data_IF_077260268910
#
_entry.id   IF_077260268910
#
_cell.length_a   1.000
_cell.length_b   1.000
_cell.length_c   1.000
_cell.angle_alpha   90.00
_cell.angle_beta   90.00
_cell.angle_gamma   90.00
#
_symmetry.space_group_name_H-M   'P 1'
#
loop_
_entity.id
_entity.type
_entity.pdbx_description
1 polymer ?
#
# COMPACT_ATOMS: atom_id res chain seq x y z
N UNK A 1 25.99 9.75 43.55
CA UNK A 1 24.97 10.18 42.07
C UNK A 1 24.01 9.56 41.77
N UNK A 2 22.86 9.46 41.57
CA UNK A 2 21.50 8.78 41.00
C UNK A 2 21.24 9.58 39.94
N UNK A 3 20.90 8.96 38.42
CA UNK A 3 20.34 9.92 37.41
C UNK A 3 18.96 9.32 37.16
N UNK A 4 18.01 9.74 36.94
CA UNK A 4 16.36 9.21 37.48
C UNK A 4 16.37 10.15 35.62
N UNK A 5 16.17 9.25 34.84
CA UNK A 5 15.58 9.60 33.41
C UNK A 5 13.97 9.56 32.95
N UNK A 6 13.23 9.06 34.07
CA UNK A 6 11.97 8.84 33.53
C UNK A 6 10.79 9.83 33.71
N UNK A 7 10.30 8.93 33.25
CA UNK A 7 8.91 10.58 33.28
C UNK A 7 7.53 9.72 33.43
N UNK A 8 6.87 8.83 34.61
CA UNK A 8 6.66 10.68 35.88
C UNK A 8 8.17 9.67 36.60
N UNK A 9 8.99 10.75 37.32
CA UNK A 9 9.94 10.41 38.37
C UNK A 9 9.53 8.87 38.78
N UNK A 10 10.86 8.14 38.79
CA UNK A 10 11.19 6.89 39.61
C UNK A 10 11.67 6.97 40.83
N UNK A 11 12.11 8.21 41.11
CA UNK A 11 12.77 8.25 42.61
C UNK A 11 12.60 9.87 42.99
N UNK A 12 11.92 9.48 44.69
CA UNK A 12 11.61 10.53 45.57
C UNK A 12 12.43 11.87 45.45
N UNK A 13 12.69 12.81 45.16
CA UNK A 13 13.39 13.95 45.26
C UNK A 13 14.27 14.19 46.59
N UNK A 14 13.09 14.02 47.70
CA UNK A 14 13.90 14.00 48.88
C UNK A 14 15.27 13.24 49.55
N UNK A 15 15.43 12.14 48.70
CA UNK A 15 16.67 11.79 48.37
C UNK A 15 18.27 12.37 48.55
N UNK A 16 17.41 13.74 48.30
CA UNK A 16 18.99 14.36 47.95
C UNK A 16 19.35 14.97 49.42
N UNK A 17 18.43 14.47 50.44
CA UNK A 17 18.60 15.13 51.83
C UNK A 17 19.59 14.50 52.66
N UNK A 18 19.74 12.86 51.92
CA UNK A 18 20.91 12.20 52.28
C UNK A 18 22.09 12.65 52.38
N UNK A 19 23.33 12.03 53.01
CA UNK A 19 24.99 12.85 52.92
C UNK A 19 25.26 11.83 52.24
N UNK A 20 25.92 12.52 50.98
CA UNK A 20 26.50 11.61 49.96
C UNK A 20 25.51 11.13 48.54
N UNK A 21 24.89 11.40 48.69
CA UNK A 21 23.42 11.18 47.70
C UNK A 21 23.53 12.61 46.69
N UNK A 22 23.36 12.29 45.39
CA UNK A 22 23.28 13.01 44.45
C UNK A 22 22.13 12.80 43.50
N UNK A 23 21.11 12.96 43.14
CA UNK A 23 19.73 12.47 42.31
C UNK A 23 19.71 14.31 41.20
N UNK A 24 20.32 13.36 39.67
CA UNK A 24 20.01 13.87 38.77
C UNK A 24 18.70 13.61 38.08
N UNK A 25 18.05 14.59 37.60
CA UNK A 25 16.78 14.62 36.67
C UNK A 25 16.72 14.97 35.49
N UNK A 26 16.03 14.88 34.34
CA UNK A 26 15.51 15.12 32.88
C UNK A 26 16.48 16.36 32.89
N UNK A 27 15.62 17.65 33.68
CA UNK A 27 15.64 18.63 33.69
C UNK A 27 17.57 19.39 34.18
N UNK A 28 17.90 18.92 34.97
CA UNK A 28 19.31 19.17 35.45
C UNK A 28 20.37 18.96 33.96
N UNK A 29 19.89 17.61 33.33
CA UNK A 29 21.11 17.04 32.63
C UNK A 29 20.74 17.71 31.26
N UNK A 30 19.64 19.11 31.06
CA UNK A 30 19.38 19.85 30.04
C UNK A 30 20.53 21.10 29.94
N UNK A 31 21.12 21.37 30.64
CA UNK A 31 22.88 21.92 30.41
C UNK A 31 23.66 21.93 30.01
N UNK A 32 23.68 20.13 29.50
CA UNK A 32 25.37 19.69 28.51
C UNK A 32 24.65 19.74 27.71
N UNK A 33 23.51 19.63 27.21
CA UNK A 33 22.37 19.38 26.07
C UNK A 33 22.61 20.51 24.54
N UNK A 34 23.36 21.94 25.54
CA UNK A 34 23.02 22.98 24.64
C UNK A 34 24.28 23.19 23.70
N UNK A 35 25.36 22.38 23.70
CA UNK A 35 26.85 22.15 22.87
C UNK A 35 26.42 21.26 21.83
N UNK A 36 25.45 20.22 21.69
CA UNK A 36 24.75 19.23 21.26
C UNK A 36 23.94 20.15 20.25
N UNK A 37 23.53 21.15 20.15
CA UNK A 37 22.34 21.37 19.49
C UNK A 37 22.64 22.07 17.97
N UNK A 38 23.87 22.69 17.88
CA UNK A 38 24.16 22.97 16.36
C UNK A 38 24.41 21.29 15.83
N UNK A 39 25.23 20.32 16.14
CA UNK A 39 25.29 18.94 15.83
C UNK A 39 23.91 18.31 15.44
N UNK A 40 23.03 18.62 16.55
CA UNK A 40 21.59 17.96 16.47
C UNK A 40 20.97 18.15 15.03
N UNK A 41 20.61 19.89 15.26
CA UNK A 41 20.68 20.49 14.12
C UNK A 41 20.81 20.18 12.63
N UNK A 42 22.46 19.87 12.24
CA UNK A 42 22.51 19.65 11.03
C UNK A 42 22.19 17.85 10.61
N UNK A 43 22.11 17.04 12.11
CA UNK A 43 21.32 15.79 11.83
C UNK A 43 20.47 15.59 11.60
N UNK A 44 19.40 16.88 12.27
CA UNK A 44 18.16 16.61 11.95
C UNK A 44 17.73 17.44 10.39
N UNK A 45 18.01 18.39 9.56
CA UNK A 45 18.13 19.10 8.31
C UNK A 45 18.62 17.57 7.38
N UNK A 46 19.37 16.16 7.78
CA UNK A 46 19.86 15.30 7.17
C UNK A 46 18.33 14.58 6.95
N UNK A 47 17.67 14.28 8.21
CA UNK A 47 16.76 13.67 8.82
C UNK A 47 15.48 14.07 7.72
N UNK A 48 14.97 15.48 7.65
CA UNK A 48 14.43 15.99 6.77
C UNK A 48 14.47 15.69 5.12
N UNK A 49 15.51 15.87 4.82
CA UNK A 49 15.53 15.10 3.52
C UNK A 49 15.49 13.29 3.20
N UNK A 50 16.01 13.02 4.00
CA UNK A 50 15.31 11.40 4.19
C UNK A 50 13.49 11.38 3.87
N UNK A 51 12.92 11.83 5.16
CA UNK A 51 11.71 12.33 5.01
C UNK A 51 11.37 12.38 3.81
N UNK A 52 11.33 13.70 3.31
CA UNK A 52 11.13 14.26 1.69
C UNK A 52 11.00 13.18 1.24
N UNK A 53 11.88 12.52 0.66
CA UNK A 53 12.76 11.21 -0.36
C UNK A 53 11.79 10.04 0.15
N UNK A 54 10.99 9.59 1.28
CA UNK A 54 10.53 8.59 1.79
C UNK A 54 8.93 9.04 1.56
N UNK A 55 8.65 10.30 1.61
CA UNK A 55 7.20 11.41 1.21
C UNK A 55 6.94 10.85 0.07
N UNK A 56 8.09 11.64 -1.25
CA UNK A 56 7.32 11.06 -2.54
C UNK A 56 7.70 9.58 -2.73
N UNK A 57 8.35 8.78 -2.45
CA UNK A 57 7.93 7.13 -2.36
C UNK A 57 6.85 7.29 -1.85
N UNK A 58 6.11 7.47 -1.12
CA UNK A 58 5.13 7.09 -0.64
C UNK A 58 3.56 7.51 -1.56
N UNK A 59 3.91 9.07 -1.93
CA UNK A 59 2.90 9.44 -2.66
C UNK A 59 3.06 9.03 -4.16
N UNK A 60 4.16 7.89 -4.87
CA UNK A 60 3.70 7.27 -5.83
C UNK A 60 3.35 5.81 -5.27
N UNK A 61 3.49 5.47 -4.65
CA UNK A 61 2.72 4.28 -4.13
C UNK A 61 1.48 4.46 -3.74
N UNK A 62 0.89 5.15 -3.10
CA UNK A 62 -0.67 5.66 -3.24
C UNK A 62 -1.17 5.87 -4.06
N UNK A 63 -0.83 6.42 -5.09
CA UNK A 63 -1.09 6.66 -6.64
C UNK A 63 -1.13 5.21 -7.25
N UNK A 64 -0.04 4.83 -7.25
CA UNK A 64 -0.16 3.09 -7.76
C UNK A 64 -1.48 2.09 -7.83
N UNK A 65 -2.61 2.40 -6.57
CA UNK A 65 -2.77 2.14 -5.46
C UNK A 65 -4.74 2.70 -6.64
N UNK A 66 -4.83 3.91 -7.53
CA UNK A 66 -5.93 4.02 -8.51
C UNK A 66 -6.41 3.12 -9.28
N UNK A 67 -5.40 2.38 -9.97
CA UNK A 67 -5.65 1.35 -10.98
C UNK A 67 -6.74 0.30 -10.64
N UNK A 68 -5.93 -0.13 -9.29
CA UNK A 68 -6.82 -1.35 -8.61
C UNK A 68 -7.93 -2.05 -8.41
N UNK A 69 -9.11 -0.55 -8.23
CA UNK A 69 -10.54 -0.90 -8.56
C UNK A 69 -10.59 -1.12 -9.87
N UNK A 70 -10.12 -0.33 -10.88
CA UNK A 70 -10.26 -0.77 -11.94
C UNK A 70 -9.64 -2.43 -12.81
N UNK A 71 -8.44 -2.67 -12.42
CA UNK A 71 -8.09 -3.84 -12.60
C UNK A 71 -9.60 -5.19 -11.75
N UNK A 72 -9.79 -5.01 -10.66
CA UNK A 72 -10.65 -5.42 -10.45
C UNK A 72 -12.06 -5.74 -11.11
N UNK A 73 -12.80 -4.52 -11.63
CA UNK A 73 -13.89 -4.32 -12.52
C UNK A 73 -13.54 -5.06 -14.09
N UNK A 74 -12.13 -4.86 -14.47
CA UNK A 74 -11.53 -5.56 -15.62
C UNK A 74 -12.30 -7.37 -15.54
N UNK A 75 -11.61 -8.07 -14.49
CA UNK A 75 -11.89 -9.14 -14.36
C UNK A 75 -12.51 -9.27 -13.69
N UNK A 76 -13.71 -8.50 -13.12
CA UNK A 76 -14.76 -9.63 -12.93
C UNK A 76 -15.76 -9.63 -14.42
N UNK A 77 -15.23 -8.23 -15.45
CA UNK A 77 -16.61 -8.34 -16.09
C UNK A 77 -15.74 -9.26 -17.37
N UNK A 78 -14.52 -9.79 -17.26
CA UNK A 78 -14.10 -10.91 -18.04
C UNK A 78 -14.57 -12.49 -17.82
N UNK A 79 -14.85 -12.71 -16.26
CA UNK A 79 -15.10 -13.72 -15.98
C UNK A 79 -16.58 -14.08 -16.25
N UNK A 80 -17.56 -12.79 -16.17
CA UNK A 80 -18.66 -12.72 -16.13
C UNK A 80 -19.32 -13.36 -17.87
N UNK A 81 -18.48 -12.21 -18.85
CA UNK A 81 -18.59 -12.75 -19.75
C UNK A 81 -18.20 -14.58 -20.40
N UNK A 82 -16.83 -14.98 -19.56
CA UNK A 82 -16.60 -16.40 -19.70
C UNK A 82 -17.68 -16.97 -19.36
N UNK A 83 -18.25 -16.85 -18.17
CA UNK A 83 -19.38 -17.74 -17.58
C UNK A 83 -20.64 -17.43 -18.61
N UNK A 84 -21.06 -16.77 -18.86
CA UNK A 84 -21.89 -16.41 -19.88
C UNK A 84 -21.96 -17.43 -21.38
N UNK A 85 -20.56 -17.09 -21.98
CA UNK A 85 -20.64 -17.84 -23.25
C UNK A 85 -20.27 -19.81 -22.86
N UNK A 86 -19.73 -20.13 -21.58
CA UNK A 86 -19.24 -21.01 -21.48
C UNK A 86 -20.80 -22.05 -21.20
N UNK A 87 -21.61 -21.20 -20.30
CA UNK A 87 -22.81 -21.44 -20.29
C UNK A 87 -23.69 -21.69 -21.33
N UNK A 88 -24.05 -20.91 -22.65
CA UNK A 88 -24.41 -20.40 -23.65
C UNK A 88 -23.88 -22.09 -24.44
N UNK A 89 -22.93 -22.31 -24.60
CA UNK A 89 -22.51 -23.91 -24.98
C UNK A 89 -22.76 -24.93 -24.61
N UNK A 90 -22.53 -25.33 -23.27
CA UNK A 90 -23.02 -26.03 -21.98
C UNK A 90 -24.34 -26.12 -22.89
N UNK A 91 -25.28 -25.57 -22.38
CA UNK A 91 -26.66 -25.97 -22.74
C UNK A 91 -27.13 -25.96 -24.31
N UNK A 92 -26.54 -25.81 -25.56
CA UNK A 92 -26.49 -26.10 -26.76
C UNK A 92 -26.19 -27.84 -26.55
N UNK A 93 -25.03 -28.18 -25.90
CA UNK A 93 -24.42 -29.12 -26.31
C UNK A 93 -24.66 -30.06 -24.71
N UNK A 94 -25.81 -30.38 -24.50
CA UNK A 94 -26.28 -31.21 -23.08
C UNK A 94 -25.34 -32.29 -22.62
N UNK A 95 -25.75 -32.97 -24.05
CA UNK A 95 -24.57 -34.68 -23.75
C UNK A 95 -22.88 -34.17 -23.96
N UNK A 96 -22.17 -33.48 -23.28
CA UNK A 96 -20.77 -33.15 -22.84
C UNK A 96 -20.91 -33.90 -22.22
N UNK A 97 -19.91 -34.89 -21.58
CA UNK A 97 -19.10 -35.48 -20.54
C UNK A 97 -18.44 -34.71 -19.52
N UNK A 98 -18.31 -34.95 -18.55
CA UNK A 98 -17.40 -34.15 -17.50
C UNK A 98 -15.63 -33.72 -17.91
N UNK A 99 -15.10 -34.97 -18.76
CA UNK A 99 -14.06 -34.10 -18.98
C UNK A 99 -14.13 -33.40 -20.69
N UNK A 100 -15.16 -33.54 -21.48
CA UNK A 100 -15.33 -32.23 -22.59
C UNK A 100 -15.57 -30.83 -21.77
N UNK A 101 -16.61 -30.81 -20.43
CA UNK A 101 -16.62 -29.82 -20.00
C UNK A 101 -15.66 -28.97 -19.43
N UNK A 102 -14.74 -29.60 -18.50
CA UNK A 102 -13.63 -29.24 -17.81
C UNK A 102 -12.15 -28.98 -18.71
N UNK A 103 -12.20 -29.16 -20.41
CA UNK A 103 -11.81 -28.80 -21.36
C UNK A 103 -12.21 -27.17 -21.55
N UNK A 104 -13.44 -27.19 -21.94
CA UNK A 104 -14.14 -26.40 -22.29
C UNK A 104 -13.40 -25.34 -21.08
N UNK A 105 -14.21 -25.69 -20.18
CA UNK A 105 -13.50 -24.38 -19.15
C UNK A 105 -12.17 -24.03 -18.61
N UNK A 106 -11.59 -24.92 -19.13
CA UNK A 106 -10.12 -25.00 -19.13
C UNK A 106 -9.55 -24.20 -20.33
N UNK A 107 -9.81 -24.30 -21.62
CA UNK A 107 -9.71 -23.54 -22.54
C UNK A 107 -10.25 -21.74 -22.48
N UNK A 108 -11.26 -22.14 -22.10
CA UNK A 108 -11.98 -20.40 -22.25
C UNK A 108 -11.62 -19.22 -20.80
N UNK A 109 -10.85 -20.43 -19.76
CA UNK A 109 -10.12 -19.41 -19.02
C UNK A 109 -8.52 -19.34 -19.26
N UNK A 110 -8.42 -20.36 -20.03
CA UNK A 110 -6.69 -19.92 -20.47
C UNK A 110 -6.56 -18.59 -21.24
N UNK A 111 -8.01 -18.68 -22.26
CA UNK A 111 -7.94 -17.41 -23.44
C UNK A 111 -8.09 -16.00 -22.30
N UNK A 112 -9.19 -16.25 -21.74
CA UNK A 112 -9.67 -14.66 -20.69
C UNK A 112 -8.27 -14.16 -19.89
N UNK A 113 -7.64 -14.89 -19.38
CA UNK A 113 -6.33 -15.02 -18.69
C UNK A 113 -5.02 -14.20 -19.85
N UNK A 114 -5.12 -14.86 -21.07
CA UNK A 114 -4.11 -14.24 -22.02
C UNK A 114 -4.73 -13.04 -22.45
N UNK A 115 -5.77 -12.18 -22.65
CA UNK A 115 -6.38 -11.27 -22.78
C UNK A 115 -6.52 -10.08 -21.80
N UNK A 116 -6.61 -10.26 -20.78
CA UNK A 116 -6.53 -9.80 -19.44
C UNK A 116 -5.06 -9.69 -19.14
N UNK A 117 -4.22 -10.08 -19.06
CA UNK A 117 -2.70 -10.11 -18.24
C UNK A 117 -2.44 -8.66 -18.90
N UNK A 118 -2.41 -8.18 -20.49
CA UNK A 118 -1.45 -7.16 -21.07
C UNK A 118 -2.19 -5.48 -20.27
N UNK A 119 -3.64 -5.57 -20.33
CA UNK A 119 -3.90 -4.72 -19.27
C UNK A 119 -3.95 -4.29 -18.11
N UNK A 120 -3.91 -5.79 -17.31
CA UNK A 120 -3.80 -5.77 -15.91
C UNK A 120 -2.25 -5.24 -15.92
N UNK A 121 -1.23 -5.66 -16.65
CA UNK A 121 0.14 -5.43 -16.33
C UNK A 121 0.57 -4.20 -16.39
N UNK A 122 -0.33 -2.99 -17.97
CA UNK A 122 -0.02 -1.82 -17.89
C UNK A 122 -0.48 -1.13 -17.25
N UNK A 123 -2.05 -1.53 -16.44
CA UNK A 123 -2.48 -0.68 -15.46
C UNK A 123 -1.66 -0.68 -13.68
N UNK A 124 -1.07 -1.71 -13.62
CA UNK A 124 0.34 -1.87 -12.42
C UNK A 124 1.92 -1.09 -12.87
N UNK A 125 1.83 -1.01 -13.95
CA UNK A 125 3.37 -0.26 -14.39
C UNK A 125 3.01 1.38 -13.61
N UNK A 126 4.07 1.90 -13.48
CA UNK A 126 4.08 2.94 -12.95
C UNK A 126 4.56 4.19 -14.47
N UNK A 127 3.45 4.97 -14.72
CA UNK A 127 3.70 5.89 -15.86
C UNK A 127 3.30 7.15 -15.79
N UNK A 128 3.11 8.00 -16.43
CA UNK A 128 2.70 9.57 -16.34
C UNK A 128 1.28 9.22 -16.80
N UNK A 129 0.93 8.41 -17.57
CA UNK A 129 -0.12 8.43 -18.60
C UNK A 129 -1.13 7.36 -17.98
N UNK A 130 -0.94 6.83 -16.56
CA UNK A 130 -1.67 6.17 -15.99
C UNK A 130 -3.19 6.64 -16.04
N UNK A 131 -3.43 7.06 -15.50
CA UNK A 131 -4.69 8.07 -15.10
C UNK A 131 -5.55 7.80 -16.55
N UNK A 132 -4.97 8.16 -17.91
CA UNK A 132 -5.37 8.21 -19.03
C UNK A 132 -5.85 6.49 -19.32
N UNK A 133 -4.96 5.79 -19.26
CA UNK A 133 -4.98 4.60 -19.27
C UNK A 133 -6.42 4.21 -18.37
N UNK A 134 -6.19 4.83 -17.27
CA UNK A 134 -7.25 4.00 -16.43
C UNK A 134 -9.06 4.93 -17.46
N UNK A 135 -8.86 5.86 -16.92
CA UNK A 135 -10.33 6.17 -18.03
C UNK A 135 -10.63 5.53 -19.30
N UNK A 136 -9.48 4.88 -20.18
CA UNK A 136 -9.16 4.20 -21.47
C UNK A 136 -10.22 2.73 -21.56
N UNK A 137 -9.37 1.99 -20.06
CA UNK A 137 -9.72 0.56 -20.11
C UNK A 137 -11.65 1.14 -19.59
N UNK A 138 -11.81 1.59 -18.78
CA UNK A 138 -12.70 1.86 -18.20
C UNK A 138 -14.41 2.56 -19.48
N UNK A 139 -13.93 3.30 -19.90
CA UNK A 139 -14.63 3.51 -21.31
C UNK A 139 -14.26 2.10 -22.41
N UNK A 140 -13.63 1.57 -22.80
CA UNK A 140 -13.54 0.67 -23.43
C UNK A 140 -14.25 -0.59 -23.05
N UNK A 141 -14.03 -0.78 -21.82
CA UNK A 141 -14.77 -1.77 -20.99
C UNK A 141 -15.91 -1.81 -20.60
N UNK A 142 -16.81 -0.55 -20.60
CA UNK A 142 -18.00 0.16 -19.90
C UNK A 142 -17.90 -0.49 -18.42
N UNK A 143 -16.28 0.21 -17.77
CA UNK A 143 -16.39 -0.16 -16.35
C UNK A 143 -17.13 1.00 -15.62
N UNK A 144 -17.71 1.75 -15.93
CA UNK A 144 -18.03 2.99 -15.15
C UNK A 144 -19.40 2.64 -14.59
N UNK A 145 -19.56 2.74 -13.14
CA UNK A 145 -20.52 2.65 -12.65
C UNK A 145 -21.76 3.52 -13.53
N UNK A 146 -22.87 2.16 -14.23
CA UNK A 146 -24.23 3.54 -14.36
C UNK A 146 -24.32 4.24 -12.80
N UNK A 147 -24.55 5.47 -13.21
CA UNK A 147 -25.18 6.21 -11.85
C UNK A 147 -26.73 5.79 -12.32
N UNK A 148 -27.16 4.71 -10.88
CA UNK A 148 -28.32 4.47 -10.93
C UNK A 148 -29.03 5.71 -10.23
#
# INVERSE_FOLDING_TARGET
FIIDISVPRNIDPEINNIDNVYLYDVDDLHGIVDTNKLERKKEAEKAEGIIEEEIETFQKWLASLDSVPTIVALRDKADAVKKEEVEKLLNKLPSLGEKEREAVEYMANAIINKLIHPPTAALKEDSEDRDILIAAIRKLYGLDKKEE
#
